data_IF_603272473758
#
_entry.id   IF_603272473758
#
_cell.length_a   1.000
_cell.length_b   1.000
_cell.length_c   1.000
_cell.angle_alpha   90.00
_cell.angle_beta   90.00
_cell.angle_gamma   90.00
#
_symmetry.space_group_name_H-M   'P 1'
#
loop_
_entity.id
_entity.type
_entity.pdbx_description
1 polymer ?
#
# COMPACT_ATOMS: atom_id res chain seq x y z
N UNK A 1 -9.32 -10.13 -32.38
CA UNK A 1 -8.32 -10.75 -31.57
C UNK A 1 -6.87 -10.39 -31.59
N UNK A 2 -7.03 -9.49 -31.00
CA UNK A 2 -5.43 -8.82 -30.79
C UNK A 2 -5.58 -8.55 -29.27
N UNK A 3 -4.36 -9.38 -28.77
CA UNK A 3 -3.35 -9.13 -27.50
C UNK A 3 -4.07 -9.23 -26.33
N UNK A 4 -3.85 -10.46 -25.44
CA UNK A 4 -4.31 -10.07 -24.09
C UNK A 4 -2.50 -9.50 -23.70
N UNK A 5 -2.20 -8.48 -23.45
CA UNK A 5 -1.30 -7.75 -22.68
C UNK A 5 -1.67 -8.10 -21.63
N UNK A 6 -0.51 -9.44 -20.73
CA UNK A 6 -0.33 -9.81 -19.73
C UNK A 6 0.51 -9.03 -19.01
N UNK A 7 0.04 -7.90 -18.45
CA UNK A 7 0.94 -6.93 -17.61
C UNK A 7 1.11 -7.74 -16.39
N UNK A 8 1.92 -8.59 -16.21
CA UNK A 8 2.08 -9.31 -15.08
C UNK A 8 3.24 -8.23 -14.44
N UNK A 9 2.88 -7.43 -13.07
CA UNK A 9 2.85 -7.14 -12.27
C UNK A 9 4.15 -7.45 -11.14
N UNK A 10 5.19 -8.42 -11.53
CA UNK A 10 5.59 -8.50 -10.11
C UNK A 10 6.44 -7.96 -9.53
N UNK A 11 6.15 -7.57 -8.13
CA UNK A 11 6.75 -6.91 -7.15
C UNK A 11 7.83 -8.02 -6.92
N UNK A 12 9.01 -7.21 -7.22
CA UNK A 12 10.94 -7.57 -6.71
C UNK A 12 11.34 -6.69 -5.75
N UNK A 13 11.63 -7.72 -4.59
CA UNK A 13 12.44 -6.86 -3.39
C UNK A 13 13.13 -5.48 -3.80
N UNK A 14 13.36 -5.07 -2.49
CA UNK A 14 14.47 -3.84 -2.26
C UNK A 14 15.69 -5.38 -1.73
N UNK A 15 16.71 -5.46 -2.28
CA UNK A 15 18.06 -5.83 -2.23
C UNK A 15 18.66 -6.05 -3.60
N UNK A 16 17.96 -5.63 -5.00
CA UNK A 16 18.48 -6.12 -6.26
C UNK A 16 19.37 -5.12 -7.06
N UNK A 17 19.55 -4.19 -6.28
CA UNK A 17 19.90 -2.94 -6.95
C UNK A 17 21.55 -2.68 -7.08
N UNK A 18 21.92 -3.83 -7.51
CA UNK A 18 23.13 -3.88 -8.54
C UNK A 18 23.88 -5.34 -8.50
N UNK A 19 23.45 -6.10 -9.31
CA UNK A 19 24.29 -7.22 -9.49
C UNK A 19 23.87 -8.48 -11.16
N UNK A 20 24.57 -9.31 -11.77
CA UNK A 20 24.13 -10.70 -12.32
C UNK A 20 22.40 -10.66 -12.83
N UNK A 21 21.99 -11.13 -11.46
CA UNK A 21 20.74 -11.78 -11.08
C UNK A 21 19.77 -10.85 -11.13
N UNK A 22 19.51 -9.51 -11.40
CA UNK A 22 18.62 -8.81 -11.71
C UNK A 22 18.71 -8.30 -13.35
N UNK A 23 19.91 -8.38 -13.63
CA UNK A 23 19.59 -8.50 -15.50
C UNK A 23 19.46 -9.53 -15.92
N UNK A 24 19.50 -10.77 -15.31
CA UNK A 24 19.35 -11.75 -15.85
C UNK A 24 17.62 -12.17 -15.57
N UNK A 25 17.03 -11.43 -14.66
CA UNK A 25 15.34 -11.67 -14.42
C UNK A 25 14.70 -10.80 -15.52
N UNK A 26 15.54 -9.26 -15.36
CA UNK A 26 14.77 -8.76 -16.46
C UNK A 26 15.03 -9.18 -18.32
N UNK A 27 15.73 -9.81 -18.39
CA UNK A 27 16.04 -10.47 -19.79
C UNK A 27 14.87 -11.79 -19.96
N UNK A 28 14.99 -12.22 -18.99
CA UNK A 28 13.84 -13.78 -18.24
C UNK A 28 12.41 -13.16 -19.08
N UNK A 29 12.04 -11.67 -18.08
CA UNK A 29 10.84 -11.40 -18.42
C UNK A 29 10.83 -10.49 -19.59
N UNK A 30 11.38 -9.66 -20.40
CA UNK A 30 11.68 -9.48 -21.70
C UNK A 30 11.39 -10.84 -22.58
N UNK A 31 12.10 -11.73 -22.25
CA UNK A 31 11.97 -12.91 -23.45
C UNK A 31 10.07 -13.42 -23.13
N UNK A 32 9.78 -13.43 -22.08
CA UNK A 32 8.36 -13.67 -21.54
C UNK A 32 7.00 -12.48 -21.83
N UNK A 33 7.96 -11.35 -22.96
CA UNK A 33 6.93 -10.75 -23.33
C UNK A 33 6.61 -9.53 -22.25
N UNK A 34 7.06 -9.45 -20.86
CA UNK A 34 7.10 -8.65 -19.53
C UNK A 34 7.90 -7.59 -20.01
N UNK A 35 7.32 -6.07 -20.19
CA UNK A 35 7.44 -4.83 -20.85
C UNK A 35 8.19 -4.18 -20.24
N UNK A 36 7.28 -4.43 -18.85
CA UNK A 36 8.07 -3.60 -17.08
C UNK A 36 8.14 -4.26 -16.09
N UNK A 37 9.26 -3.68 -14.85
CA UNK A 37 9.42 -4.70 -13.98
C UNK A 37 9.71 -3.41 -12.57
N UNK A 38 8.95 -3.04 -12.08
CA UNK A 38 9.22 -1.81 -11.21
C UNK A 38 9.28 -2.51 -9.73
N UNK A 39 10.06 -2.40 -9.06
CA UNK A 39 10.20 -2.72 -7.58
C UNK A 39 9.09 -2.04 -6.59
N UNK A 40 8.69 -2.00 -6.53
CA UNK A 40 7.40 -0.79 -5.78
C UNK A 40 7.21 -1.01 -4.19
N UNK A 41 7.68 0.09 -3.66
CA UNK A 41 7.41 0.00 -2.41
C UNK A 41 6.39 0.18 -2.25
N UNK A 42 5.86 -0.49 -0.32
CA UNK A 42 4.97 -0.36 -0.06
C UNK A 42 4.54 0.61 1.15
N UNK A 43 4.07 1.55 1.28
CA UNK A 43 3.81 2.47 2.45
C UNK A 43 2.25 2.50 3.13
N UNK A 44 2.42 1.51 4.44
CA UNK A 44 0.89 1.47 4.92
C UNK A 44 1.05 2.77 5.83
N UNK A 45 0.02 3.00 6.08
CA UNK A 45 -0.59 4.31 7.54
C UNK A 45 -2.07 3.51 8.32
N UNK A 46 -1.44 2.90 9.37
CA UNK A 46 -2.57 2.80 10.39
C UNK A 46 -3.49 3.61 10.34
N UNK A 47 -4.61 3.85 10.62
CA UNK A 47 -5.33 5.23 11.04
C UNK A 47 -5.96 4.90 12.46
N UNK A 48 -6.15 5.68 13.30
CA UNK A 48 -6.99 6.27 14.60
C UNK A 48 -8.19 7.69 14.17
N UNK A 49 -8.94 6.86 13.74
CA UNK A 49 -10.27 8.12 13.67
C UNK A 49 -9.87 8.88 15.55
N UNK A 50 -10.54 10.58 15.14
CA UNK A 50 -10.63 10.71 16.14
C UNK A 50 -11.49 10.40 17.18
N UNK A 51 -11.86 10.30 17.99
CA UNK A 51 -12.41 9.80 19.16
C UNK A 51 -14.01 10.72 19.67
N UNK A 52 -14.12 11.58 19.09
CA UNK A 52 -15.58 12.58 19.12
C UNK A 52 -16.36 12.67 18.09
N UNK A 53 -15.78 11.47 16.57
CA UNK A 53 -16.10 11.08 15.35
C UNK A 53 -17.35 9.97 15.68
N UNK A 54 -18.36 9.49 15.02
CA UNK A 54 -18.71 8.02 14.64
C UNK A 54 -17.58 7.74 13.54
N UNK A 55 -17.78 5.73 13.25
CA UNK A 55 -17.00 5.52 12.08
C UNK A 55 -17.58 6.23 10.78
N UNK A 56 -18.93 6.47 10.75
CA UNK A 56 -19.70 6.82 9.44
C UNK A 56 -18.90 7.73 9.22
N UNK A 57 -19.02 9.04 9.72
CA UNK A 57 -18.22 10.70 9.79
C UNK A 57 -16.99 10.30 9.20
N UNK A 58 -16.06 9.62 10.17
CA UNK A 58 -14.89 9.57 9.85
C UNK A 58 -14.64 8.38 8.01
N UNK A 59 -15.66 7.49 8.17
CA UNK A 59 -15.22 6.97 6.56
C UNK A 59 -15.87 7.78 5.52
N UNK A 60 -17.01 8.61 5.65
CA UNK A 60 -17.23 9.64 4.84
C UNK A 60 -16.62 10.86 4.52
N UNK A 61 -16.24 11.49 5.34
CA UNK A 61 -14.57 12.26 5.72
C UNK A 61 -13.70 11.95 4.40
N UNK A 62 -13.63 10.50 5.29
CA UNK A 62 -11.69 9.90 4.39
C UNK A 62 -12.24 9.63 3.04
N UNK A 63 -13.38 9.40 2.66
CA UNK A 63 -13.66 8.81 1.32
C UNK A 63 -14.35 10.22 -0.01
N UNK A 64 -14.99 10.79 0.76
CA UNK A 64 -15.66 11.83 -0.26
C UNK A 64 -14.86 13.35 0.18
N UNK A 65 -14.10 13.70 0.98
CA UNK A 65 -13.59 14.59 1.23
C UNK A 65 -11.41 14.42 1.07
N UNK A 66 -10.92 13.83 1.43
CA UNK A 66 -9.73 13.33 2.06
C UNK A 66 -9.18 12.88 0.82
N UNK A 67 -10.05 11.86 0.18
CA UNK A 67 -9.63 10.84 -0.93
C UNK A 67 -9.37 11.94 -2.05
N UNK A 68 -10.40 12.80 -2.40
CA UNK A 68 -10.17 13.07 -4.08
C UNK A 68 -9.53 14.22 -3.79
N UNK A 69 -9.40 14.86 -2.13
CA UNK A 69 -8.22 16.13 -2.17
C UNK A 69 -6.94 15.87 -2.40
N UNK A 70 -5.96 14.38 -1.66
CA UNK A 70 -4.69 13.83 -1.91
C UNK A 70 -4.54 13.12 -3.29
N UNK A 71 -5.45 12.45 -4.18
CA UNK A 71 -5.31 11.79 -5.09
C UNK A 71 -4.59 12.36 -6.12
N UNK A 72 -4.45 13.67 -6.58
CA UNK A 72 -4.06 14.01 -8.16
C UNK A 72 -2.86 14.53 -7.56
N UNK A 73 -2.83 15.08 -6.34
CA UNK A 73 -1.12 15.43 -5.57
C UNK A 73 -0.13 13.98 -4.90
N UNK A 74 -0.76 13.34 -4.62
CA UNK A 74 0.12 12.15 -4.56
C UNK A 74 0.08 11.47 -5.85
N UNK A 75 -0.49 11.39 -6.78
CA UNK A 75 0.02 10.72 -8.18
C UNK A 75 0.87 12.12 -9.41
N UNK A 76 0.63 13.29 -8.68
CA UNK A 76 1.78 14.38 -9.23
C UNK A 76 3.04 13.88 -8.75
N UNK A 77 3.30 13.49 -7.27
CA UNK A 77 4.99 12.97 -6.52
C UNK A 77 5.24 11.27 -7.13
N UNK A 78 4.65 10.99 -7.64
CA UNK A 78 4.96 9.60 -8.26
C UNK A 78 4.31 8.72 -7.49
N UNK A 79 3.32 8.55 -6.85
CA UNK A 79 2.18 7.66 -6.53
C UNK A 79 1.85 6.85 -7.20
N UNK A 80 1.66 5.62 -7.39
CA UNK A 80 1.40 4.92 -8.44
C UNK A 80 0.29 4.41 -8.19
N UNK A 81 -0.10 4.02 -6.91
CA UNK A 81 -1.56 3.45 -6.29
C UNK A 81 -1.73 4.09 -4.75
N UNK A 82 -3.29 4.62 -4.54
CA UNK A 82 -3.33 4.96 -3.38
C UNK A 82 -4.38 4.14 -2.99
N UNK A 83 -4.70 3.22 -2.40
CA UNK A 83 -6.18 2.53 -1.66
C UNK A 83 -6.45 3.18 0.13
N UNK A 84 -7.45 3.42 0.20
CA UNK A 84 -8.10 3.43 1.35
C UNK A 84 -8.89 2.02 2.09
N UNK A 85 -8.06 1.46 2.43
CA UNK A 85 -9.02 0.35 3.85
C UNK A 85 -9.65 0.64 4.90
N UNK A 86 -10.96 0.74 4.63
CA UNK A 86 -12.17 0.87 5.82
C UNK A 86 -12.23 -0.07 6.87
N UNK A 87 -12.22 0.16 8.02
CA UNK A 87 -12.35 -0.90 8.99
C UNK A 87 -13.66 -0.80 9.75
N UNK A 88 -14.86 -0.83 9.26
CA UNK A 88 -16.61 -1.03 9.95
C UNK A 88 -17.09 -1.96 10.81
N UNK A 89 -17.28 -1.29 12.12
CA UNK A 89 -17.38 -2.37 13.40
C UNK A 89 -17.97 -3.68 12.98
N UNK A 90 -18.56 -3.42 11.70
CA UNK A 90 -19.38 -5.26 11.61
C UNK A 90 -18.51 -5.77 11.26
N UNK A 91 -17.87 -5.66 10.52
CA UNK A 91 -16.37 -6.14 10.19
C UNK A 91 -15.34 -6.91 10.63
N UNK A 92 -14.97 -5.57 11.58
CA UNK A 92 -14.08 -5.75 13.24
C UNK A 92 -14.77 -7.33 13.98
N UNK A 93 -16.17 -7.05 14.12
CA UNK A 93 -16.78 -8.05 14.90
C UNK A 93 -16.84 -9.43 14.36
N UNK A 94 -16.95 -9.49 12.67
CA UNK A 94 -17.19 -10.53 12.29
C UNK A 94 -15.57 -11.52 12.35
N UNK A 95 -14.54 -10.46 12.10
CA UNK A 95 -12.76 -11.15 12.07
C UNK A 95 -13.01 -11.05 13.56
N UNK A 96 -13.39 -10.59 14.58
CA UNK A 96 -13.04 -11.20 16.18
C UNK A 96 -13.15 -12.79 16.03
N UNK A 97 -14.39 -13.35 15.49
CA UNK A 97 -15.08 -14.02 15.81
C UNK A 97 -14.98 -15.24 15.09
N UNK A 98 -14.25 -14.97 13.98
CA UNK A 98 -13.17 -15.96 12.91
C UNK A 98 -12.27 -16.12 13.68
N UNK A 99 -11.52 -15.57 14.38
CA UNK A 99 -10.12 -15.51 15.11
C UNK A 99 -10.07 -15.58 16.59
N UNK A 100 -11.35 -16.04 17.30
CA UNK A 100 -12.04 -16.20 18.72
C UNK A 100 -10.53 -16.72 19.51
N UNK A 101 -10.54 -18.16 18.65
CA UNK A 101 -9.47 -19.17 19.19
C UNK A 101 -7.71 -18.66 19.37
N UNK A 102 -7.75 -17.39 19.13
CA UNK A 102 -6.07 -16.98 18.77
C UNK A 102 -6.30 -16.10 20.18
N UNK A 103 -7.26 -15.66 20.67
CA UNK A 103 -7.52 -14.48 21.64
C UNK A 103 -7.88 -13.40 21.43
N UNK A 104 -8.44 -12.66 22.53
CA UNK A 104 -9.18 -10.94 22.59
C UNK A 104 -8.34 -10.53 21.79
N UNK A 105 -6.97 -10.04 21.79
CA UNK A 105 -5.92 -9.29 20.78
C UNK A 105 -5.47 -9.90 20.10
N UNK A 106 -6.33 -10.44 19.28
CA UNK A 106 -6.12 -11.22 17.94
C UNK A 106 -6.16 -10.13 16.89
N UNK A 107 -6.79 -8.97 16.99
CA UNK A 107 -7.49 -8.23 15.90
C UNK A 107 -7.46 -6.78 16.73
N UNK A 108 -6.90 -6.18 15.43
CA UNK A 108 -6.40 -4.74 15.69
C UNK A 108 -7.25 -3.82 15.43
N UNK A 109 -7.20 -2.86 16.58
CA UNK A 109 -7.76 -1.56 16.64
C UNK A 109 -7.83 -0.57 15.88
N UNK A 110 -7.07 -0.99 15.04
CA UNK A 110 -7.12 0.28 13.79
C UNK A 110 -8.49 0.60 13.49
N UNK A 111 -8.78 2.20 12.71
CA UNK A 111 -10.33 1.99 12.19
C UNK A 111 -10.28 2.24 10.90
N UNK A 112 -8.83 2.09 10.40
CA UNK A 112 -8.27 1.30 8.46
C UNK A 112 -7.07 1.78 8.26
N UNK A 113 -6.87 1.65 7.24
CA UNK A 113 -5.58 2.08 6.53
C UNK A 113 -5.76 2.59 5.39
N UNK A 114 -4.35 3.13 4.94
CA UNK A 114 -3.78 3.88 4.00
C UNK A 114 -3.03 3.01 3.42
N UNK A 115 -2.87 2.62 2.26
CA UNK A 115 -1.70 2.01 1.02
C UNK A 115 -1.19 2.95 -0.14
N UNK A 116 -0.35 3.05 0.70
CA UNK A 116 1.06 3.94 -0.89
C UNK A 116 1.75 2.84 -1.94
N UNK A 117 1.39 2.82 -3.15
CA UNK A 117 2.47 1.78 -3.70
C UNK A 117 3.65 3.17 -4.55
N UNK A 118 4.83 3.12 -4.40
CA UNK A 118 5.94 4.16 -4.73
C UNK A 118 6.92 3.07 -5.60
N UNK A 119 7.50 4.33 -6.52
CA UNK A 119 8.56 3.40 -6.89
C UNK A 119 10.31 3.83 -5.88
N UNK A 120 10.02 5.47 -5.21
CA UNK A 120 10.97 5.34 -3.83
C UNK A 120 10.44 5.94 -3.47
N UNK A 121 11.00 6.03 -1.89
CA UNK A 121 10.55 6.68 -0.93
C UNK A 121 10.23 8.13 -0.81
N UNK A 122 11.28 8.66 -2.14
CA UNK A 122 11.87 10.09 -2.03
C UNK A 122 10.30 10.55 -2.74
N UNK A 123 9.47 10.11 -3.64
CA UNK A 123 7.89 10.39 -3.64
C UNK A 123 7.13 10.84 -2.81
N UNK A 124 7.63 10.38 -1.45
CA UNK A 124 6.69 11.09 -0.45
C UNK A 124 7.54 11.75 0.27
N UNK A 125 8.88 11.78 0.65
CA UNK A 125 9.61 12.35 1.06
C UNK A 125 9.05 14.25 0.80
N UNK A 126 9.51 14.26 -0.86
CA UNK A 126 8.75 15.29 -1.48
C UNK A 126 7.54 15.68 -1.46
N UNK A 127 6.49 14.80 -1.52
CA UNK A 127 4.74 15.27 -1.26
C UNK A 127 5.29 16.10 0.35
N UNK A 128 5.80 15.47 1.37
CA UNK A 128 6.02 15.98 2.94
C UNK A 128 6.78 16.95 2.85
N UNK A 129 7.50 17.39 1.98
CA UNK A 129 8.31 19.10 1.73
C UNK A 129 7.68 20.04 1.51
N UNK A 130 6.57 19.55 0.15
CA UNK A 130 5.42 20.81 -0.35
C UNK A 130 4.62 21.38 0.49
N UNK A 131 4.54 22.64 -0.08
CA UNK A 131 3.21 23.69 1.14
C UNK A 131 2.67 23.25 1.08
N UNK A 132 1.77 22.15 -0.13
CA UNK A 132 0.11 22.34 0.11
C UNK A 132 -0.12 21.36 1.24
N UNK A 133 1.14 19.94 1.57
CA UNK A 133 0.47 19.25 3.01
C UNK A 133 0.63 20.03 3.98
N UNK A 134 1.90 20.87 4.45
CA UNK A 134 1.12 21.33 5.58
C UNK A 134 0.05 22.51 5.70
N UNK A 135 0.04 23.17 4.54
CA UNK A 135 -1.11 24.16 4.50
C UNK A 135 -2.66 23.27 4.18
N UNK A 136 -2.95 22.57 3.35
CA UNK A 136 -4.28 21.78 3.09
C UNK A 136 -4.39 20.37 3.54
N UNK A 137 -3.49 19.50 3.05
CA UNK A 137 -3.21 18.33 3.95
C UNK A 137 -3.48 17.66 5.33
N UNK A 138 -2.11 18.58 6.14
CA UNK A 138 -2.55 18.66 7.37
C UNK A 138 -3.86 18.93 8.14
N UNK A 139 -4.45 20.31 7.69
CA UNK A 139 -5.50 21.03 8.29
C UNK A 139 -7.15 20.04 7.93
N UNK A 140 -7.04 19.43 6.57
CA UNK A 140 -8.06 18.30 6.61
C UNK A 140 -7.92 17.05 7.45
N UNK A 141 -6.49 16.58 7.67
CA UNK A 141 -5.95 15.37 8.20
C UNK A 141 -6.90 15.47 9.64
N UNK A 142 -6.50 16.32 10.12
CA UNK A 142 -7.04 17.11 11.98
C UNK A 142 -8.12 17.09 11.83
N UNK A 143 -9.41 16.69 10.85
CA UNK A 143 -10.64 17.16 10.81
C UNK A 143 -11.40 15.46 11.27
N UNK A 144 -10.21 14.42 10.97
CA UNK A 144 -11.14 12.72 10.83
C UNK A 144 -10.02 12.13 11.46
N UNK A 145 -8.74 12.21 11.20
CA UNK A 145 -7.63 11.44 12.38
C UNK A 145 -6.70 11.94 13.50
N UNK A 146 -6.82 10.67 14.46
CA UNK A 146 -5.45 10.96 15.55
C UNK A 146 -4.38 10.65 15.03
N UNK A 147 -3.99 11.59 14.32
CA UNK A 147 -2.39 11.89 13.70
C UNK A 147 -1.57 10.79 14.07
N UNK A 148 -1.47 11.55 15.68
CA UNK A 148 -0.28 11.27 16.33
C UNK A 148 -0.45 9.72 16.77
N UNK A 149 -1.69 9.43 16.99
CA UNK A 149 -1.89 7.70 17.27
C UNK A 149 -2.09 6.95 16.32
N UNK A 150 -1.43 7.68 14.57
CA UNK A 150 -1.26 6.56 13.69
C UNK A 150 0.05 6.06 13.30
N UNK A 151 -0.14 4.99 13.06
CA UNK A 151 1.39 3.93 12.95
C UNK A 151 1.22 3.78 11.19
N UNK A 152 3.25 3.79 11.05
CA UNK A 152 3.22 3.44 9.96
C UNK A 152 4.09 2.44 9.13
N UNK A 153 4.75 1.93 8.25
CA UNK A 153 5.38 0.66 7.83
C UNK A 153 5.84 1.11 6.08
N UNK A 154 6.94 0.50 6.44
CA UNK A 154 7.45 0.59 4.34
C UNK A 154 7.84 -0.59 4.21
N UNK A 155 7.42 -1.46 3.08
CA UNK A 155 8.25 -2.47 2.63
C UNK A 155 7.76 -2.98 1.39
N UNK A 156 7.89 -4.39 0.86
CA UNK A 156 7.28 -4.84 -0.64
C UNK A 156 6.44 -5.57 -0.36
N UNK A 157 5.73 -6.17 -1.13
CA UNK A 157 4.64 -7.49 -1.41
C UNK A 157 5.42 -8.46 -2.15
N UNK A 158 5.20 -9.78 -1.77
CA UNK A 158 4.99 -10.65 -2.66
C UNK A 158 3.84 -11.34 -2.83
N UNK A 159 3.31 -11.26 -4.29
CA UNK A 159 2.46 -11.93 -4.58
C UNK A 159 2.18 -13.18 -5.19
N UNK A 160 1.20 -13.91 -4.41
CA UNK A 160 1.62 -15.76 -4.34
C UNK A 160 -0.07 -15.93 -4.84
N UNK A 161 -0.88 -15.34 -5.26
CA UNK A 161 -2.43 -15.27 -5.50
C UNK A 161 -2.74 -14.36 -5.84
N UNK A 162 -3.19 -13.97 -7.32
CA UNK A 162 -3.67 -12.77 -8.02
C UNK A 162 -5.03 -13.59 -8.83
N UNK A 163 -5.87 -12.61 -8.81
CA UNK A 163 -7.21 -13.29 -9.54
C UNK A 163 -8.05 -14.58 -9.29
N UNK A 164 -7.76 -15.21 -8.50
CA UNK A 164 -7.99 -16.67 -8.10
C UNK A 164 -7.01 -17.75 -8.58
N UNK A 165 -6.05 -17.35 -8.80
CA UNK A 165 -5.21 -18.23 -9.29
C UNK A 165 -3.45 -17.94 -8.66
N UNK A 166 -2.66 -19.26 -8.53
CA UNK A 166 -1.90 -19.12 -7.93
C UNK A 166 -0.52 -18.58 -9.13
N UNK A 167 0.29 -17.71 -8.19
CA UNK A 167 1.14 -16.86 -9.43
C UNK A 167 2.39 -17.58 -9.16
N UNK A 168 3.17 -18.45 -10.14
CA UNK A 168 4.52 -19.12 -10.63
C UNK A 168 5.45 -18.12 -10.13
N UNK A 169 6.28 -18.11 -8.54
CA UNK A 169 6.89 -17.62 -8.17
C UNK A 169 8.58 -18.04 -8.50
N UNK A 170 9.61 -18.13 -9.78
CA UNK A 170 10.58 -18.33 -9.66
C UNK A 170 11.48 -18.92 -8.33
N UNK A 171 12.05 -20.29 -8.39
CA UNK A 171 13.03 -20.04 -7.44
C UNK A 171 14.50 -19.25 -6.80
N UNK A 172 14.46 -18.80 -5.46
CA UNK A 172 15.22 -18.22 -5.42
C UNK A 172 16.79 -18.55 -5.31
N UNK A 173 17.22 -18.77 -6.70
CA UNK A 173 19.15 -18.53 -6.98
C UNK A 173 19.58 -17.68 -6.67
N UNK A 174 20.42 -17.66 -5.61
CA UNK A 174 21.62 -16.93 -5.50
C UNK A 174 21.63 -15.64 -4.08
N UNK A 175 20.88 -15.81 -3.01
CA UNK A 175 20.92 -15.12 -1.75
C UNK A 175 22.63 -15.65 -1.10
N UNK A 176 23.33 -14.51 -1.09
CA UNK A 176 24.05 -14.47 -0.30
C UNK A 176 23.04 -14.11 1.24
N UNK A 177 23.41 -15.02 2.14
CA UNK A 177 22.80 -14.88 3.27
C UNK A 177 22.63 -13.29 4.07
N UNK A 178 21.39 -13.07 4.49
CA UNK A 178 21.27 -12.01 5.74
C UNK A 178 22.36 -11.73 6.35
#
# INVERSE_FOLDING_TARGET
MTSNDKTIVILASGAWNAGSAYDDFRRLLKQKGVTAVAIVIRLTLMLKKRKDLTDEQFHRHWTHVHGPLVSAWLAGHGVIKYSQYHQPPQYRADATKLWEYLGADSITNWDGHVQLYLPSLDCIANALSNPFYKEVVIPDGDQFISAKSCMRTAGYEECFIMNNRVVEIPPLTGRASL
#
